data_IF_739719798348
#
_entry.id   IF_739719798348
#
_cell.length_a   1.000
_cell.length_b   1.000
_cell.length_c   1.000
_cell.angle_alpha   90.00
_cell.angle_beta   90.00
_cell.angle_gamma   90.00
#
_symmetry.space_group_name_H-M   'P 1'
#
loop_
_entity.id
_entity.type
_entity.pdbx_description
1 polymer ?
#
# COMPACT_ATOMS: atom_id res chain seq x y z
N UNK A 1 -4.95 4.77 21.42
CA UNK A 1 -5.00 5.55 19.84
C UNK A 1 -4.72 4.76 18.76
N UNK A 2 -6.00 5.00 17.87
CA UNK A 2 -5.61 3.92 16.84
C UNK A 2 -4.03 4.74 16.29
N UNK A 3 -3.07 3.49 15.77
CA UNK A 3 -2.07 3.98 14.68
C UNK A 3 -2.55 4.87 13.35
N UNK A 4 -2.12 5.64 12.93
CA UNK A 4 -2.22 6.45 11.73
C UNK A 4 -2.32 5.63 10.37
N UNK A 5 -2.75 5.85 9.63
CA UNK A 5 -2.61 5.20 8.03
C UNK A 5 -1.15 4.74 7.97
N UNK A 6 -0.73 3.47 7.02
CA UNK A 6 0.32 3.65 6.77
C UNK A 6 0.79 3.63 5.23
N UNK A 7 1.49 4.67 4.85
CA UNK A 7 2.13 4.94 3.54
C UNK A 7 2.40 4.13 2.96
N UNK A 8 1.59 3.71 1.98
CA UNK A 8 2.79 2.70 0.67
C UNK A 8 2.75 3.27 -0.89
N UNK A 9 3.23 2.08 -1.93
CA UNK A 9 3.43 2.55 -3.62
C UNK A 9 3.49 1.59 -3.58
N UNK A 10 2.52 1.09 -4.82
CA UNK A 10 1.98 0.22 -5.53
C UNK A 10 1.75 0.89 -7.13
N UNK A 11 1.66 -0.56 -7.72
CA UNK A 11 1.36 0.15 -8.96
C UNK A 11 0.23 0.20 -9.45
N UNK A 12 -0.20 1.23 -10.15
CA UNK A 12 -1.45 2.34 -10.59
C UNK A 12 -2.29 1.72 -11.26
N UNK A 13 -1.99 0.49 -12.01
CA UNK A 13 -2.95 -0.54 -12.70
C UNK A 13 -2.98 -1.42 -12.00
N UNK A 14 -3.80 -2.16 -11.28
CA UNK A 14 -4.08 -3.35 -10.03
C UNK A 14 -4.04 -4.04 -11.28
N UNK A 15 -3.30 -5.73 -11.02
CA UNK A 15 -3.22 -6.68 -11.64
C UNK A 15 -4.69 -7.45 -11.14
N UNK A 16 -4.82 -7.71 -12.17
CA UNK A 16 -6.10 -8.46 -12.36
C UNK A 16 -6.64 -9.94 -11.66
N UNK A 17 -5.33 -10.64 -10.96
CA UNK A 17 -5.51 -11.50 -10.00
C UNK A 17 -6.15 -11.29 -8.65
N UNK A 18 -6.21 -9.95 -8.84
CA UNK A 18 -6.83 -9.39 -7.43
C UNK A 18 -5.86 -8.83 -6.36
N UNK A 19 -4.62 -8.98 -6.27
CA UNK A 19 -3.80 -8.53 -5.07
C UNK A 19 -2.66 -7.77 -6.21
N UNK A 20 -2.44 -6.63 -5.10
CA UNK A 20 -1.11 -5.64 -5.64
C UNK A 20 0.20 -5.79 -4.47
N UNK A 21 1.21 -5.97 -5.00
CA UNK A 21 2.68 -5.83 -4.46
C UNK A 21 2.88 -4.59 -4.07
N UNK A 22 2.53 -3.92 -2.88
CA UNK A 22 3.00 -2.49 -2.50
C UNK A 22 4.09 -2.30 -1.37
N UNK A 23 5.38 -1.51 -1.59
CA UNK A 23 6.36 -0.83 -0.98
C UNK A 23 6.32 -0.40 0.38
N UNK A 24 6.12 -0.41 1.20
CA UNK A 24 5.83 -0.09 2.55
C UNK A 24 7.05 0.90 3.16
N UNK A 25 7.15 1.78 3.37
CA UNK A 25 8.24 3.06 3.85
C UNK A 25 8.08 2.34 5.52
N UNK A 26 9.13 1.74 6.00
CA UNK A 26 9.76 2.03 7.11
C UNK A 26 10.02 2.76 8.15
N UNK A 27 10.08 4.30 7.63
CA UNK A 27 10.44 5.49 8.24
C UNK A 27 11.82 5.16 8.83
N UNK A 28 12.75 4.63 8.83
CA UNK A 28 14.14 4.42 9.23
C UNK A 28 14.68 3.05 8.91
N UNK A 29 15.54 2.86 7.57
CA UNK A 29 16.08 2.14 7.10
C UNK A 29 15.20 0.98 5.76
N UNK A 30 15.48 -0.12 5.84
CA UNK A 30 15.31 -0.73 4.31
C UNK A 30 13.20 -0.69 4.51
N UNK A 31 12.85 -0.32 3.51
CA UNK A 31 11.27 -0.46 3.40
C UNK A 31 11.14 -2.15 2.89
N UNK A 32 9.95 -2.72 3.01
CA UNK A 32 9.28 -3.99 2.55
C UNK A 32 8.19 -4.12 1.62
N UNK A 33 8.57 -5.23 0.81
CA UNK A 33 7.36 -5.24 -0.20
C UNK A 33 6.25 -6.14 0.71
N UNK A 34 5.20 -5.89 0.40
CA UNK A 34 3.63 -6.96 1.06
C UNK A 34 2.40 -6.74 -0.41
N UNK A 35 2.31 -8.38 -0.25
CA UNK A 35 0.69 -8.69 -1.19
C UNK A 35 -0.18 -8.19 -0.63
N UNK A 36 -1.09 -7.22 -1.11
CA UNK A 36 -2.12 -6.57 -0.57
C UNK A 36 -3.60 -6.84 -1.34
N UNK A 37 -4.85 -7.41 -0.98
CA UNK A 37 -5.37 -7.60 -1.25
C UNK A 37 -5.96 -6.03 -2.55
N UNK A 38 -6.26 -5.96 -3.86
CA UNK A 38 -6.79 -4.91 -4.49
C UNK A 38 -7.98 -4.03 -4.22
N UNK A 39 -8.58 -4.53 -3.70
CA UNK A 39 -10.15 -4.27 -3.07
C UNK A 39 -10.18 -3.14 -1.66
N UNK A 40 -8.60 -3.24 -1.04
CA UNK A 40 -8.56 -2.97 0.40
C UNK A 40 -7.65 -1.73 -0.05
N UNK A 41 -6.98 -1.44 -0.85
CA UNK A 41 -6.20 -0.51 -1.57
C UNK A 41 -6.86 0.82 -1.65
N UNK A 42 -6.54 1.80 -0.86
CA UNK A 42 -7.07 3.23 -1.10
C UNK A 42 -6.05 4.44 -1.50
N UNK A 43 -6.58 5.01 -2.36
CA UNK A 43 -5.67 6.28 -2.92
C UNK A 43 -5.25 7.08 -1.77
N UNK A 44 -4.31 7.38 -1.29
CA UNK A 44 -3.54 8.16 -0.75
C UNK A 44 -4.10 9.72 -1.19
N UNK A 45 -4.06 10.38 0.02
CA UNK A 45 -4.38 12.26 -0.67
C UNK A 45 -3.36 12.89 -1.26
N UNK A 46 -2.29 12.39 -1.37
CA UNK A 46 -1.36 12.76 -1.56
C UNK A 46 -0.86 12.46 -2.87
N UNK A 47 -1.14 10.89 -3.84
CA UNK A 47 -1.62 10.53 -4.86
C UNK A 47 -1.55 12.06 -6.15
N UNK A 48 -1.02 12.03 -7.09
CA UNK A 48 -1.40 13.23 -8.08
C UNK A 48 -1.94 12.49 -9.12
N UNK A 49 -2.46 11.26 -9.30
CA UNK A 49 -2.80 10.84 -10.29
C UNK A 49 -1.79 10.33 -11.47
N UNK A 50 -0.73 10.61 -11.77
CA UNK A 50 0.26 10.46 -12.95
C UNK A 50 1.22 9.18 -12.62
N UNK A 51 1.58 9.21 -13.25
CA UNK A 51 3.02 7.70 -13.85
C UNK A 51 2.20 6.30 -13.26
N UNK A 52 2.88 5.29 -13.34
CA UNK A 52 3.13 3.80 -13.39
C UNK A 52 2.43 3.83 -11.73
N UNK A 53 2.77 4.15 -10.87
CA UNK A 53 2.77 4.34 -9.43
C UNK A 53 1.86 4.97 -8.91
N UNK A 54 0.93 4.64 -8.01
CA UNK A 54 0.52 5.28 -7.06
C UNK A 54 0.46 5.06 -5.43
N UNK A 55 0.09 5.86 -4.52
CA UNK A 55 0.69 6.17 -3.06
C UNK A 55 -0.94 6.02 -2.41
N UNK A 56 -1.17 4.67 -1.69
CA UNK A 56 -2.05 4.10 -0.94
C UNK A 56 -2.05 4.72 0.20
N UNK A 57 -2.91 4.67 1.45
CA UNK A 57 -3.49 4.56 2.21
C UNK A 57 -3.46 2.66 3.01
N UNK A 58 -2.56 2.20 3.64
CA UNK A 58 -3.35 1.06 4.20
C UNK A 58 -3.35 1.33 5.76
N UNK A 59 -3.98 0.24 6.28
CA UNK A 59 -4.78 0.39 7.78
C UNK A 59 -3.50 -0.81 8.26
N UNK A 60 -3.48 -1.19 9.60
CA UNK A 60 -2.85 -1.68 10.36
C UNK A 60 -2.65 -3.25 9.83
N UNK A 61 -4.22 -4.03 10.11
CA UNK A 61 -4.59 -5.10 9.83
C UNK A 61 -4.01 -5.59 8.59
N UNK A 62 -4.02 -4.73 7.32
CA UNK A 62 -3.33 -5.16 6.17
C UNK A 62 -1.85 -5.68 5.88
N UNK A 63 -1.30 -4.75 6.81
CA UNK A 63 -0.18 -4.93 7.25
C UNK A 63 0.25 -6.01 8.34
N UNK A 64 -0.36 -6.71 8.98
CA UNK A 64 -0.18 -7.11 9.86
C UNK A 64 -0.82 -9.09 9.38
N UNK A 65 -1.68 -9.31 8.27
CA UNK A 65 -2.47 -10.18 8.28
C UNK A 65 -1.19 -11.49 8.16
N UNK A 66 -1.24 -12.15 9.00
CA UNK A 66 0.01 -13.63 9.31
C UNK A 66 -1.26 -14.53 8.51
N UNK A 67 0.13 -15.38 7.56
CA UNK A 67 -0.45 -16.76 6.94
C UNK A 67 -0.74 -17.81 8.05
#
# INVERSE_FOLDING_TARGET
MTPGPILAVGPRILPTDGFAEVWIDSGSGYGYVRRVRADRLSLAPLDDGTGEHAFFHLRPEQVEERD
#
